data_IF_033058406902
#
_entry.id   IF_033058406902
#
_cell.length_a   1.000
_cell.length_b   1.000
_cell.length_c   1.000
_cell.angle_alpha   90.00
_cell.angle_beta   90.00
_cell.angle_gamma   90.00
#
_symmetry.space_group_name_H-M   'P 1'
#
loop_
_entity.id
_entity.type
_entity.pdbx_description
1 polymer ?
#
# COMPACT_ATOMS: atom_id res chain seq x y z
N UNK A 1 -25.89 44.07 -23.70
CA UNK A 1 -24.41 43.85 -24.26
C UNK A 1 -23.63 43.99 -23.26
N UNK A 2 -22.17 43.09 -22.67
CA UNK A 2 -21.79 43.55 -22.11
C UNK A 2 -21.46 41.81 -21.32
N UNK A 3 -20.47 41.48 -21.49
CA UNK A 3 -19.83 40.15 -20.97
C UNK A 3 -18.64 40.32 -20.15
N UNK A 4 -18.56 40.50 -19.10
CA UNK A 4 -17.58 40.57 -18.04
C UNK A 4 -17.67 39.40 -16.91
N UNK A 5 -16.69 38.44 -18.13
CA UNK A 5 -16.36 37.45 -17.06
C UNK A 5 -15.45 36.63 -18.22
N UNK A 6 -14.25 37.10 -18.30
CA UNK A 6 -12.84 36.82 -18.55
C UNK A 6 -11.89 35.74 -17.34
N UNK A 7 -12.74 34.79 -17.49
CA UNK A 7 -12.47 33.74 -16.49
C UNK A 7 -11.19 33.68 -17.05
N UNK A 8 -10.11 33.30 -17.25
CA UNK A 8 -8.98 32.87 -17.82
C UNK A 8 -8.93 32.06 -16.86
N UNK A 9 -9.62 30.67 -17.07
CA UNK A 9 -9.31 29.46 -16.09
C UNK A 9 -8.07 29.37 -16.22
N UNK A 10 -7.04 29.58 -15.08
CA UNK A 10 -5.50 28.68 -15.29
C UNK A 10 -5.78 27.29 -15.52
N UNK A 11 -5.58 26.70 -16.71
CA UNK A 11 -5.30 24.68 -16.06
C UNK A 11 -4.50 24.77 -15.07
N UNK A 12 -5.30 24.00 -14.20
CA UNK A 12 -4.74 23.48 -13.06
C UNK A 12 -3.68 22.83 -13.95
N UNK A 13 -2.26 23.40 -12.98
CA UNK A 13 -1.01 22.60 -13.39
C UNK A 13 -0.54 21.84 -13.06
N UNK A 14 -1.50 20.58 -12.62
CA UNK A 14 -1.45 19.35 -12.69
C UNK A 14 -0.80 18.52 -13.85
N UNK A 15 0.33 18.65 -13.88
CA UNK A 15 1.66 18.02 -14.82
C UNK A 15 0.63 16.39 -15.05
N UNK A 16 1.04 16.22 -16.15
CA UNK A 16 0.53 14.62 -16.36
C UNK A 16 1.56 13.69 -15.21
N UNK A 17 2.82 14.23 -15.29
CA UNK A 17 4.13 13.48 -13.88
C UNK A 17 2.96 13.88 -12.26
N UNK A 18 2.22 15.13 -12.13
CA UNK A 18 1.59 14.83 -11.21
C UNK A 18 0.47 13.28 -10.65
N UNK A 19 0.33 13.66 -12.38
CA UNK A 19 -1.20 12.62 -12.10
C UNK A 19 -0.45 11.24 -12.03
N UNK A 20 0.71 10.63 -12.98
CA UNK A 20 1.43 9.45 -12.48
C UNK A 20 1.94 9.15 -11.17
N UNK A 21 2.36 10.12 -10.59
CA UNK A 21 2.90 10.32 -8.91
C UNK A 21 1.74 9.47 -7.97
N UNK A 22 0.61 10.36 -8.54
CA UNK A 22 -0.73 10.61 -7.49
C UNK A 22 -1.36 8.69 -7.68
N UNK A 23 -1.00 8.01 -9.05
CA UNK A 23 -1.37 6.58 -9.05
C UNK A 23 -0.53 5.69 -8.69
N UNK A 24 0.92 6.40 -8.14
CA UNK A 24 1.81 4.67 -7.84
C UNK A 24 1.53 5.46 -5.99
N UNK A 25 1.10 7.06 -5.53
CA UNK A 25 0.99 6.68 -4.17
C UNK A 25 -0.21 6.02 -3.96
N UNK A 26 -1.35 6.45 -4.57
CA UNK A 26 -2.60 5.49 -4.42
C UNK A 26 -2.64 3.65 -4.34
N UNK A 27 -1.65 3.16 -5.23
CA UNK A 27 -1.31 2.14 -5.23
C UNK A 27 -0.30 1.35 -4.12
N UNK A 28 0.78 2.50 -3.63
CA UNK A 28 1.97 2.17 -2.59
C UNK A 28 0.68 2.08 -1.13
N UNK A 29 -0.22 3.27 -1.04
CA UNK A 29 -0.90 3.28 0.23
C UNK A 29 -2.29 2.18 -0.04
N UNK A 30 -3.11 1.73 -1.07
CA UNK A 30 -3.47 0.07 -0.89
C UNK A 30 -2.84 -0.79 -0.41
N UNK A 31 -1.42 -1.04 -0.86
CA UNK A 31 -0.32 -1.80 0.00
C UNK A 31 -0.33 -2.38 1.02
N UNK A 32 0.24 -0.74 1.56
CA UNK A 32 0.15 -0.25 3.31
C UNK A 32 -1.05 -0.61 4.05
N UNK A 33 -2.40 -0.39 3.40
CA UNK A 33 -3.51 -0.85 4.21
C UNK A 33 -3.48 -1.96 4.22
N UNK A 34 -3.15 -3.08 2.99
CA UNK A 34 -3.78 -4.40 2.92
C UNK A 34 -2.27 -4.95 4.13
N UNK A 35 -1.35 -4.74 4.24
CA UNK A 35 -0.49 -5.08 5.09
C UNK A 35 -0.80 -4.72 6.74
N UNK A 36 -1.25 -3.66 7.04
CA UNK A 36 -2.31 -3.60 8.24
C UNK A 36 -3.25 -4.18 8.63
N UNK A 37 -4.16 -4.73 7.13
CA UNK A 37 -5.21 -5.97 7.79
C UNK A 37 -4.49 -6.89 7.89
N UNK A 38 -3.80 -7.52 7.56
CA UNK A 38 -2.93 -8.89 7.44
C UNK A 38 -2.14 -9.10 9.03
N UNK A 39 -1.37 -7.98 9.39
CA UNK A 39 -0.90 -7.98 10.85
C UNK A 39 -1.65 -7.98 11.59
N UNK A 40 -3.00 -7.13 11.97
CA UNK A 40 -3.63 -7.51 12.52
C UNK A 40 -4.86 -8.55 12.57
N UNK A 41 -4.81 -9.30 11.36
CA UNK A 41 -5.36 -10.54 11.76
C UNK A 41 -4.50 -11.27 12.03
N UNK A 42 -3.30 -11.30 11.85
CA UNK A 42 -2.08 -12.37 12.31
C UNK A 42 -1.98 -12.66 13.70
N UNK A 43 -2.04 -11.60 14.56
CA UNK A 43 -2.14 -11.12 15.68
C UNK A 43 -3.13 -12.11 16.74
N UNK A 44 -4.41 -11.72 15.83
CA UNK A 44 -6.03 -12.40 16.47
C UNK A 44 -5.79 -13.88 15.87
N UNK A 45 -5.23 -14.48 14.55
CA UNK A 45 -5.06 -15.45 14.77
C UNK A 45 -3.67 -16.18 15.50
N UNK A 46 -2.91 -15.46 16.45
CA UNK A 46 -1.95 -16.08 17.36
C UNK A 46 -2.74 -16.16 18.71
N UNK A 47 -3.37 -15.34 18.67
CA UNK A 47 -4.21 -15.64 19.91
C UNK A 47 -4.96 -16.73 20.19
N UNK A 48 -5.71 -17.17 19.24
CA UNK A 48 -6.74 -18.22 19.03
C UNK A 48 -6.04 -19.72 18.80
N UNK A 49 -4.74 -19.12 17.85
CA UNK A 49 -3.67 -21.18 18.25
C UNK A 49 -3.11 -21.03 19.66
N UNK A 50 -3.41 -20.18 20.38
CA UNK A 50 -2.56 -20.52 21.83
C UNK A 50 -3.46 -20.93 22.52
N UNK A 51 -5.14 -20.61 22.05
CA UNK A 51 -5.98 -21.00 23.19
C UNK A 51 -6.38 -22.44 22.32
N UNK A 52 -6.46 -22.49 21.20
CA UNK A 52 -6.16 -24.23 20.29
C UNK A 52 -5.34 -25.20 21.00
N UNK A 53 -4.11 -24.79 20.95
CA UNK A 53 -3.20 -25.68 22.07
C UNK A 53 -3.29 -26.06 23.10
N UNK A 54 -3.47 -24.71 23.78
CA UNK A 54 -4.32 -25.04 25.80
C UNK A 54 -5.75 -26.35 25.38
N UNK A 55 -6.78 -26.01 24.66
CA UNK A 55 -8.23 -26.95 24.49
C UNK A 55 -7.04 -28.10 23.81
N UNK A 56 -5.86 -28.72 23.59
CA UNK A 56 -5.73 -29.90 22.89
C UNK A 56 -5.80 -30.45 21.67
N UNK A 57 -6.51 -29.45 20.62
CA UNK A 57 -6.59 -29.21 19.19
C UNK A 57 -5.65 -28.90 18.20
N UNK A 58 -4.12 -29.57 18.52
CA UNK A 58 -3.20 -29.33 18.03
C UNK A 58 -3.39 -29.18 16.35
N UNK A 59 -4.15 -30.18 15.65
CA UNK A 59 -4.03 -29.91 13.86
C UNK A 59 -4.57 -28.41 13.57
N UNK A 60 -5.42 -27.68 14.27
CA UNK A 60 -6.09 -26.97 13.90
C UNK A 60 -4.96 -26.02 13.95
N UNK A 61 -4.26 -25.80 15.26
CA UNK A 61 -3.07 -24.95 15.86
C UNK A 61 -2.07 -25.11 15.07
N UNK A 62 -1.78 -26.25 14.18
CA UNK A 62 -0.59 -26.56 12.88
C UNK A 62 -1.20 -25.77 11.79
N UNK A 63 -2.24 -26.10 12.00
CA UNK A 63 -3.08 -25.37 10.34
C UNK A 63 -3.05 -23.43 9.99
N UNK A 64 -3.42 -23.22 11.36
CA UNK A 64 -3.29 -21.26 11.46
C UNK A 64 -1.53 -21.46 11.61
N UNK A 65 -0.48 -21.99 11.92
CA UNK A 65 0.84 -21.50 11.76
C UNK A 65 1.28 -21.91 10.43
N UNK A 66 0.97 -22.95 9.62
CA UNK A 66 1.38 -22.60 7.96
C UNK A 66 0.43 -21.89 7.45
N UNK A 67 -0.71 -21.26 7.82
CA UNK A 67 -1.83 -20.19 7.29
C UNK A 67 -0.46 -18.99 7.06
N UNK A 68 -0.16 -18.37 8.97
CA UNK A 68 1.22 -17.45 9.19
C UNK A 68 2.17 -17.24 7.98
N UNK A 69 3.31 -18.65 8.40
CA UNK A 69 4.30 -18.81 7.13
C UNK A 69 4.16 -17.94 5.80
N UNK A 70 2.30 -18.53 4.96
CA UNK A 70 2.12 -18.16 4.02
C UNK A 70 1.81 -16.49 4.06
N UNK A 71 0.98 -15.86 5.04
CA UNK A 71 1.48 -15.04 5.16
C UNK A 71 2.35 -13.94 5.37
N UNK A 72 3.24 -14.44 6.05
CA UNK A 72 4.51 -13.61 6.14
C UNK A 72 5.02 -13.64 4.90
N UNK A 73 5.54 -14.79 3.89
CA UNK A 73 5.53 -14.16 2.52
C UNK A 73 5.13 -13.92 1.93
N UNK A 74 3.82 -13.78 1.92
CA UNK A 74 3.19 -12.50 0.68
C UNK A 74 3.48 -10.79 1.61
N UNK A 75 3.88 -10.66 2.73
CA UNK A 75 4.05 -9.49 3.37
C UNK A 75 5.24 -9.00 2.82
N UNK A 76 6.61 -9.92 2.44
CA UNK A 76 8.01 -9.51 2.20
C UNK A 76 7.76 -9.25 0.80
N UNK A 77 6.56 -10.15 0.13
CA UNK A 77 6.59 -9.81 -0.97
C UNK A 77 6.05 -7.89 -1.18
N UNK A 78 5.16 -8.31 -0.55
CA UNK A 78 4.30 -6.59 -0.68
C UNK A 78 4.95 -4.94 -0.24
N UNK A 79 6.15 -5.39 1.19
CA UNK A 79 7.21 -4.94 0.90
C UNK A 79 7.91 -4.52 0.24
N UNK A 80 8.69 -5.67 -0.55
CA UNK A 80 9.09 -5.06 -1.91
C UNK A 80 8.60 -4.57 -2.96
N UNK A 81 7.31 -4.80 -2.85
CA UNK A 81 6.79 -4.13 -4.10
C UNK A 81 6.43 -2.59 -3.50
N UNK A 82 6.30 -2.50 -2.18
CA UNK A 82 6.13 -1.01 -2.01
C UNK A 82 7.59 -0.33 -2.36
N UNK A 83 8.68 -0.91 -1.92
CA UNK A 83 10.22 -0.57 -2.03
C UNK A 83 10.30 0.44 -3.86
N UNK A 84 9.99 -1.01 -4.17
CA UNK A 84 9.88 -0.78 -5.95
C UNK A 84 9.13 0.41 -6.42
N UNK A 85 7.89 0.94 -5.78
CA UNK A 85 6.80 1.83 -6.11
C UNK A 85 7.39 3.38 -5.42
N UNK A 86 8.27 3.04 -3.95
CA UNK A 86 8.73 4.31 -4.00
C UNK A 86 10.04 4.32 -4.96
N UNK A 87 11.07 3.74 -5.24
CA UNK A 87 11.89 4.18 -6.06
C UNK A 87 11.15 4.66 -7.33
N UNK A 88 9.93 4.11 -8.12
CA UNK A 88 9.65 4.76 -9.26
C UNK A 88 8.70 6.30 -8.91
N UNK A 89 8.64 6.51 -7.61
CA UNK A 89 8.20 7.56 -7.62
C UNK A 89 9.32 8.42 -7.46
N UNK A 90 9.87 8.69 -6.56
CA UNK A 90 11.63 8.80 -6.93
C UNK A 90 12.14 9.43 -7.65
N UNK A 91 12.33 8.39 -8.61
CA UNK A 91 12.69 8.41 -10.17
C UNK A 91 11.93 9.63 -11.14
N UNK A 92 10.44 9.64 -11.02
CA UNK A 92 9.87 10.83 -11.93
C UNK A 92 9.86 11.80 -11.05
N UNK A 93 9.77 12.18 -9.54
CA UNK A 93 10.31 13.22 -9.15
C UNK A 93 11.81 13.58 -9.39
N UNK A 94 12.34 13.19 -9.29
CA UNK A 94 13.93 13.66 -10.08
C UNK A 94 14.08 13.89 -11.61
N UNK A 95 13.42 13.16 -12.12
CA UNK A 95 13.24 13.72 -13.63
C UNK A 95 12.38 15.34 -13.98
N UNK A 96 11.55 15.43 -12.81
CA UNK A 96 11.09 16.95 -13.03
C UNK A 96 11.78 17.83 -12.69
N UNK A 97 13.03 17.58 -11.42
CA UNK A 97 13.73 19.11 -11.59
C UNK A 97 14.70 18.99 -12.73
N UNK A 98 14.02 19.98 -13.46
CA UNK A 98 15.43 20.09 -14.59
C UNK A 98 15.72 22.04 -14.07
N UNK A 99 16.16 21.89 -13.72
CA UNK A 99 16.74 23.77 -13.13
C UNK A 99 17.21 24.77 -14.26
N UNK A 100 15.92 25.15 -14.93
CA UNK A 100 15.99 25.72 -16.62
C UNK A 100 15.11 27.08 -16.06
#
# INVERSE_FOLDING_TARGET
>A
MGTVFGRKSRPSRVTEQDKAILQLKQQRDKLKQYQKRITLQLEKERLLAKQLLKDGRKEKALLLLKKKRYQDQLLDKTENQISNLELMIMAIERCGENPG
#
